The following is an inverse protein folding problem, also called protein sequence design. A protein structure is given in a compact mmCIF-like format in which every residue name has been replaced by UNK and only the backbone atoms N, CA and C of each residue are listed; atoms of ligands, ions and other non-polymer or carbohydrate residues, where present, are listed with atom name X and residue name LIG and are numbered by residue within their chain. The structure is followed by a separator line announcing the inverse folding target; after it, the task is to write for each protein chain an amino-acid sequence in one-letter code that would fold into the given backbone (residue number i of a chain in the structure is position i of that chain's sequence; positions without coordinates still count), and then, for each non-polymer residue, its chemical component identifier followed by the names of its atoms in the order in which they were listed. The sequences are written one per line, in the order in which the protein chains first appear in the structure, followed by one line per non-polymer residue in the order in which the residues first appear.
data_IF_687758707175
#
_entry.id   IF_687758707175
#
_cell.length_a   1.000
_cell.length_b   1.000
_cell.length_c   1.000
_cell.angle_alpha   90.00
_cell.angle_beta   90.00
_cell.angle_gamma   90.00
#
_symmetry.space_group_name_H-M   'P 1'
#
loop_
_entity.id
_entity.type
_entity.pdbx_description
1 polymer ?
#
# COMPACT_ATOMS: atom_id res chain seq x y z
N UNK A 1 -22.98 -9.75 4.29
CA UNK A 1 -22.83 -8.15 3.93
C UNK A 1 -22.13 -7.51 4.91
N UNK A 2 -20.90 -6.66 4.05
CA UNK A 2 -20.85 -5.29 5.46
C UNK A 2 -20.84 -4.66 5.31
N UNK A 3 -21.00 -4.25 6.67
CA UNK A 3 -21.65 -2.94 7.23
C UNK A 3 -21.37 -1.54 6.93
N UNK A 4 -20.23 -1.57 5.34
CA UNK A 4 -19.74 -0.19 5.32
C UNK A 4 -19.29 -0.02 3.72
N UNK A 5 -19.82 0.91 2.80
CA UNK A 5 -19.22 1.25 1.55
C UNK A 5 -17.79 1.70 1.78
N UNK A 6 -17.26 1.20 1.18
CA UNK A 6 -16.07 1.98 0.38
C UNK A 6 -15.78 2.72 -0.78
N UNK A 7 -15.73 4.10 -0.44
CA UNK A 7 -15.43 4.91 -2.12
C UNK A 7 -13.94 5.19 -2.03
N UNK A 8 -13.48 5.42 -3.46
CA UNK A 8 -12.02 5.34 -3.56
C UNK A 8 -11.96 6.81 -4.64
N UNK A 9 -11.83 7.93 -3.96
CA UNK A 9 -12.38 9.24 -4.77
C UNK A 9 -11.53 9.53 -5.93
N UNK A 10 -10.04 8.86 -5.49
CA UNK A 10 -8.98 8.63 -6.58
C UNK A 10 -8.72 7.57 -6.98
N UNK A 11 -9.48 7.09 -7.31
CA UNK A 11 -9.31 5.49 -8.16
C UNK A 11 -8.99 5.77 -8.97
N UNK A 12 -8.99 6.26 -10.23
CA UNK A 12 -8.13 7.08 -11.40
C UNK A 12 -6.93 7.66 -11.42
N UNK A 13 -6.31 7.85 -10.41
CA UNK A 13 -5.27 8.88 -10.42
C UNK A 13 -4.16 7.61 -10.74
N UNK A 14 -3.04 8.27 -11.25
CA UNK A 14 -1.49 7.48 -11.26
C UNK A 14 -0.53 8.38 -10.08
N UNK A 15 0.61 7.58 -9.75
CA UNK A 15 1.34 8.18 -9.85
C UNK A 15 1.74 9.81 -10.09
N UNK A 16 1.75 10.17 -11.40
CA UNK A 16 1.71 11.64 -11.58
C UNK A 16 0.80 12.40 -11.18
N UNK A 17 -0.30 12.17 -11.62
CA UNK A 17 -1.79 12.92 -11.03
C UNK A 17 -1.50 13.25 -8.91
N UNK A 18 -0.94 12.68 -8.69
CA UNK A 18 -0.73 12.83 -6.91
C UNK A 18 0.74 13.39 -7.14
N UNK A 19 1.69 13.68 -7.99
CA UNK A 19 3.03 14.27 -7.61
C UNK A 19 2.50 15.64 -8.08
N UNK A 20 1.77 16.18 -9.19
CA UNK A 20 1.39 16.96 -9.59
C UNK A 20 0.06 18.05 -8.10
N UNK A 21 -0.68 16.86 -7.67
CA UNK A 21 -1.80 17.91 -6.64
C UNK A 21 -0.91 18.21 -5.46
N UNK A 22 0.12 17.44 -5.08
CA UNK A 22 0.85 17.34 -4.11
C UNK A 22 1.58 18.94 -4.16
N UNK A 23 2.40 18.98 -5.51
CA UNK A 23 3.58 20.10 -5.84
C UNK A 23 2.36 21.39 -5.76
N UNK A 24 0.92 21.30 -6.32
CA UNK A 24 0.54 22.10 -6.25
C UNK A 24 -0.55 22.79 -5.56
N UNK A 25 -0.18 22.01 -4.22
CA UNK A 25 -0.95 22.44 -2.84
C UNK A 25 -0.05 22.37 -1.67
N UNK A 26 0.94 22.64 -2.15
CA UNK A 26 2.69 22.69 -1.22
C UNK A 26 2.49 21.38 0.20
N UNK A 27 2.15 20.33 -0.70
CA UNK A 27 1.93 18.81 0.65
C UNK A 27 3.08 18.23 0.56
N UNK A 28 3.63 18.06 1.72
CA UNK A 28 4.73 17.23 2.12
C UNK A 28 4.73 15.83 1.46
N UNK A 29 5.63 14.85 0.79
CA UNK A 29 5.87 13.61 0.60
C UNK A 29 6.27 13.08 2.29
N UNK A 30 6.07 11.77 2.09
CA UNK A 30 6.45 11.05 3.17
C UNK A 30 8.12 10.94 3.51
N UNK A 31 8.76 11.31 4.37
CA UNK A 31 10.24 11.04 3.88
C UNK A 31 11.18 9.90 3.56
N UNK A 32 10.37 9.01 3.75
CA UNK A 32 11.04 7.68 3.24
C UNK A 32 10.92 7.83 1.54
N UNK A 33 9.89 8.51 0.98
CA UNK A 33 9.76 8.44 -0.23
C UNK A 33 11.63 8.75 -1.16
N UNK A 34 12.32 9.86 -0.19
CA UNK A 34 13.55 9.82 -0.96
C UNK A 34 14.35 8.66 -0.55
N UNK A 35 14.32 7.94 0.06
CA UNK A 35 15.05 6.73 0.39
C UNK A 35 14.19 5.53 -0.30
N UNK A 36 13.55 5.90 -1.40
CA UNK A 36 13.23 4.91 -2.42
C UNK A 36 12.11 4.08 -1.82
N UNK A 37 11.01 4.59 -1.06
CA UNK A 37 9.99 3.50 -0.51
C UNK A 37 8.82 4.27 -1.56
N UNK A 38 8.44 3.39 -2.15
CA UNK A 38 7.14 3.66 -3.05
C UNK A 38 5.91 3.04 -2.61
N UNK A 39 6.01 2.15 -1.64
CA UNK A 39 4.87 1.70 -0.88
C UNK A 39 5.52 1.37 0.43
N UNK A 40 4.49 2.36 1.64
CA UNK A 40 5.17 2.16 3.14
C UNK A 40 4.12 1.65 3.54
N UNK A 41 4.49 0.53 4.90
CA UNK A 41 3.44 0.49 6.00
C UNK A 41 4.25 -0.34 7.49
N UNK A 42 4.20 -1.39 7.86
CA UNK A 42 4.51 -1.92 8.75
C UNK A 42 6.34 -1.94 8.60
N UNK A 43 7.00 -1.87 9.65
CA UNK A 43 8.60 -1.70 9.53
C UNK A 43 9.30 -3.19 8.95
N UNK A 44 8.24 -4.25 9.46
CA UNK A 44 9.29 -5.64 8.68
C UNK A 44 8.78 -6.22 7.49
N UNK A 45 7.61 -5.57 7.06
CA UNK A 45 7.12 -5.67 6.19
C UNK A 45 6.74 -4.80 5.05
N UNK A 46 8.10 -3.86 5.07
CA UNK A 46 8.11 -2.24 3.70
C UNK A 46 9.76 -2.39 3.72
N UNK A 47 10.02 -2.11 2.40
CA UNK A 47 11.14 -1.82 1.84
C UNK A 47 11.91 -1.09 0.62
N UNK A 48 12.61 -0.36 0.20
CA UNK A 48 12.83 0.27 -0.92
C UNK A 48 12.17 -0.45 -1.86
N UNK A 49 12.20 0.32 -2.96
CA UNK A 49 11.71 -0.48 -4.53
C UNK A 49 13.21 -0.86 -5.18
N UNK A 50 13.48 -1.59 -5.79
CA UNK A 50 14.97 -2.91 -6.42
C UNK A 50 14.51 -2.82 -7.64
N UNK A 51 15.52 -3.28 -8.37
CA UNK A 51 15.59 -3.03 -10.04
C UNK A 51 14.92 -4.27 -10.63
N UNK A 52 14.76 -5.38 -9.57
CA UNK A 52 13.90 -6.59 -9.97
C UNK A 52 12.03 -6.85 -9.62
N UNK A 53 11.85 -5.72 -9.03
CA UNK A 53 10.61 -5.51 -7.92
C UNK A 53 9.64 -4.94 -9.81
N UNK A 54 8.35 -5.41 -10.08
CA UNK A 54 7.50 -5.63 -11.36
C UNK A 54 6.40 -4.32 -10.67
N UNK A 55 6.35 -4.17 -9.88
CA UNK A 55 5.32 -3.37 -9.13
C UNK A 55 5.78 -2.62 -7.78
N UNK A 56 5.35 -1.65 -7.59
CA UNK A 56 5.39 -0.75 -6.23
C UNK A 56 5.28 -1.37 -5.12
N UNK A 57 4.53 -2.48 -5.35
CA UNK A 57 3.63 -3.37 -3.80
C UNK A 57 4.93 -4.44 -3.48
N UNK A 58 5.28 -4.77 -4.93
CA UNK A 58 6.31 -5.60 -4.29
C UNK A 58 7.32 -5.40 -3.27
N UNK A 59 7.40 -4.35 -2.42
CA UNK A 59 8.28 -3.93 -1.67
C UNK A 59 7.52 -4.11 -0.45
N UNK A 60 6.10 -4.72 -0.76
CA UNK A 60 5.48 -4.94 0.75
C UNK A 60 5.56 -6.57 0.96
N UNK A 61 5.61 -7.13 1.73
CA UNK A 61 5.31 -8.34 2.15
C UNK A 61 6.33 -9.60 1.49
N UNK A 62 7.58 -9.09 1.42
CA UNK A 62 8.40 -9.88 0.79
C UNK A 62 8.00 -10.10 -1.00
N UNK A 63 7.10 -9.48 -1.39
CA UNK A 63 6.21 -9.74 -2.91
C UNK A 63 5.24 -10.73 -2.62
N UNK A 64 5.05 -11.46 -1.28
CA UNK A 64 4.05 -12.97 -1.20
C UNK A 64 2.68 -12.84 -1.19
N UNK A 65 2.32 -11.58 -0.75
CA UNK A 65 1.02 -10.85 -0.01
C UNK A 65 0.91 -9.56 -1.34
N UNK A 66 -0.57 -9.05 -1.56
CA UNK A 66 -0.58 -8.21 -2.62
C UNK A 66 -1.76 -6.83 -1.45
N UNK A 67 -2.34 -7.39 -1.02
CA UNK A 67 -3.83 -7.08 -0.30
C UNK A 67 -3.30 -7.53 1.47
N UNK A 68 -3.54 -6.17 1.86
CA UNK A 68 -3.72 -6.14 4.10
C UNK A 68 -4.87 -6.35 3.95
N UNK A 69 -4.99 -7.52 5.19
CA UNK A 69 -5.94 -7.55 5.98
C UNK A 69 -7.72 -6.21 5.79
N UNK A 70 -6.75 -4.96 6.08
CA UNK A 70 -8.10 -3.91 5.88
C UNK A 70 -8.44 -4.55 5.14
N UNK A 71 -8.36 -4.07 3.41
CA UNK A 71 -8.71 -4.45 2.29
C UNK A 71 -9.44 -5.70 1.77
N UNK A 72 -9.45 -7.24 2.68
CA UNK A 72 -10.27 -7.85 2.16
C UNK A 72 -11.52 -8.45 3.15
N UNK A 73 -12.63 -8.80 2.53
CA UNK A 73 -13.63 -9.17 3.17
C UNK A 73 -13.39 -10.06 4.13
N UNK A 74 -13.68 -9.82 5.42
CA UNK A 74 -13.95 -10.73 6.54
C UNK A 74 -14.97 -12.14 6.52
N UNK A 75 -14.60 -13.21 5.60
CA UNK A 75 -14.66 -14.09 5.65
C UNK A 75 -13.91 -14.97 6.48
N UNK A 76 -14.56 -15.84 7.91
CA UNK A 76 -14.13 -16.70 8.25
C UNK A 76 -12.20 -16.85 7.95
N UNK A 77 -12.45 -17.55 6.72
CA UNK A 77 -11.09 -17.83 5.97
C UNK A 77 -10.33 -16.76 6.02
N UNK A 78 -10.63 -15.63 5.55
CA UNK A 78 -9.65 -14.44 5.44
C UNK A 78 -9.55 -14.11 6.58
N UNK A 79 -10.14 -13.87 7.97
CA UNK A 79 -9.93 -13.67 9.12
C UNK A 79 -7.99 -15.27 9.85
N UNK A 80 -8.20 -15.67 9.36
CA UNK A 80 -7.16 -17.06 9.60
C UNK A 80 -5.75 -16.54 8.73
N UNK A 81 -5.73 -15.56 7.38
CA UNK A 81 -5.10 -15.20 6.70
C UNK A 81 -4.82 -13.80 7.47
N UNK A 82 -4.93 -13.59 8.36
CA UNK A 82 -5.28 -11.90 8.70
C UNK A 82 -3.81 -11.65 9.71
N UNK A 83 -3.67 -13.13 10.34
CA UNK A 83 -1.78 -13.03 11.21
C UNK A 83 -0.56 -12.59 10.10
N UNK A 84 -0.93 -11.57 9.81
CA UNK A 84 0.42 -10.97 9.19
C UNK A 84 1.60 -11.14 10.24
N UNK A 85 1.49 -10.82 11.75
CA UNK A 85 2.41 -10.73 12.95
C UNK A 85 3.40 -11.95 12.65
N UNK A 86 2.96 -12.90 11.98
CA UNK A 86 4.27 -14.39 11.46
C UNK A 86 5.04 -14.21 10.71
N UNK A 87 4.82 -13.55 9.60
CA UNK A 87 5.40 -13.24 8.74
C UNK A 87 6.50 -12.38 8.70
#
# INVERSE_FOLDING_TARGET
WDEFYKIHPILTWNARDIYQYLTAHDLPYHPYFDQGYVSVGDWHSSRPMMAGDESERDSRFHGLKQECGLHLTLSPEAAQSLDSSTL
#
